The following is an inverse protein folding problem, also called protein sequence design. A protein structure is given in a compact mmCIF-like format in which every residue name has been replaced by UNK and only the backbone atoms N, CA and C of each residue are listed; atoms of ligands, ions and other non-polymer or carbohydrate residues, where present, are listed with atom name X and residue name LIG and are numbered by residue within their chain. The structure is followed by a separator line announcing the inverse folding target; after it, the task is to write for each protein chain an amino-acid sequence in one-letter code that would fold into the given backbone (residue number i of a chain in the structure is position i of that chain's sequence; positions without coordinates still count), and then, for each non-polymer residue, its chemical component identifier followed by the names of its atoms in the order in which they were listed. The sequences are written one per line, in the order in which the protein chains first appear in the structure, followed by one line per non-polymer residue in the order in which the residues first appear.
data_IF_367346867222
#
_entry.id   IF_367346867222
#
_cell.length_a   1.000
_cell.length_b   1.000
_cell.length_c   1.000
_cell.angle_alpha   90.00
_cell.angle_beta   90.00
_cell.angle_gamma   90.00
#
_symmetry.space_group_name_H-M   'P 1'
#
loop_
_entity.id
_entity.type
_entity.pdbx_description
1 polymer ?
#
# COMPACT_ATOMS: atom_id res chain seq x y z
N UNK A 1 -26.87 -6.80 0.78
CA UNK A 1 -27.09 -5.63 -0.55
C UNK A 1 -26.32 -5.11 -1.15
N UNK A 2 -26.69 -3.44 0.24
CA UNK A 2 -25.91 -2.13 -0.10
C UNK A 2 -24.20 -2.58 0.19
N UNK A 3 -23.72 -3.56 1.18
CA UNK A 3 -22.43 -3.96 1.65
C UNK A 3 -22.11 -4.16 0.37
N UNK A 4 -22.36 -5.14 -0.73
CA UNK A 4 -21.26 -5.60 -1.66
C UNK A 4 -21.25 -4.61 -2.35
N UNK A 5 -21.77 -3.41 -3.16
CA UNK A 5 -22.05 -2.54 -3.58
C UNK A 5 -20.85 -1.39 -3.22
N UNK A 6 -20.77 -1.49 -1.70
CA UNK A 6 -19.65 -0.35 -0.97
C UNK A 6 -18.53 -1.30 -0.95
N UNK A 7 -18.66 -2.53 -0.76
CA UNK A 7 -17.29 -3.28 -0.89
C UNK A 7 -16.79 -3.69 -2.39
N UNK A 8 -17.14 -3.33 -3.39
CA UNK A 8 -16.46 -3.19 -5.30
C UNK A 8 -15.80 -2.09 -5.26
N UNK A 9 -14.82 -2.38 -5.82
CA UNK A 9 -13.84 -1.41 -6.20
C UNK A 9 -14.43 -0.68 -7.92
N UNK A 10 -15.41 -1.24 -8.71
CA UNK A 10 -15.91 -0.95 -9.75
C UNK A 10 -17.16 -0.83 -9.63
N UNK A 11 -18.05 0.41 -10.19
CA UNK A 11 -19.67 0.42 -10.17
C UNK A 11 -19.93 -0.66 -10.65
N UNK A 12 -21.62 -1.61 -10.30
CA UNK A 12 -21.84 -2.85 -10.67
C UNK A 12 -22.93 -2.22 -11.29
N UNK A 13 -23.52 -2.52 -12.29
CA UNK A 13 -24.72 -2.90 -12.68
C UNK A 13 -25.69 -4.21 -12.29
N UNK A 14 -27.09 -2.94 -11.64
CA UNK A 14 -27.89 -3.82 -11.07
C UNK A 14 -29.02 -3.92 -11.97
N UNK A 15 -30.12 -4.74 -11.95
CA UNK A 15 -31.62 -4.71 -12.20
C UNK A 15 -32.45 -4.68 -10.77
N UNK A 16 -33.43 -3.37 -10.99
CA UNK A 16 -34.17 -3.29 -10.39
C UNK A 16 -35.86 -3.97 -11.26
N UNK A 17 -36.16 -5.25 -10.28
CA UNK A 17 -37.52 -5.68 -10.69
C UNK A 17 -38.81 -4.52 -9.68
N UNK A 18 -39.47 -4.12 -10.57
CA UNK A 18 -40.56 -3.49 -9.72
C UNK A 18 -41.91 -4.08 -10.54
N UNK A 19 -42.99 -5.03 -10.15
CA UNK A 19 -44.04 -5.04 -10.66
C UNK A 19 -44.83 -4.12 -10.55
N UNK A 20 -45.54 -3.92 -11.23
CA UNK A 20 -46.30 -3.15 -11.67
C UNK A 20 -48.02 -3.33 -11.88
N UNK A 21 -48.59 -4.29 -10.85
CA UNK A 21 -49.95 -4.84 -10.76
C UNK A 21 -50.47 -5.59 -12.08
N UNK A 22 -51.58 -5.96 -12.27
CA UNK A 22 -51.93 -6.32 -13.23
C UNK A 22 -51.21 -5.89 -14.64
N UNK A 23 -50.38 -5.13 -14.99
CA UNK A 23 -49.60 -5.07 -16.29
C UNK A 23 -48.55 -5.53 -16.69
N UNK A 24 -47.55 -6.06 -15.62
CA UNK A 24 -46.51 -7.12 -16.15
C UNK A 24 -45.32 -6.70 -15.07
N UNK A 25 -44.21 -6.91 -15.74
CA UNK A 25 -43.02 -6.67 -15.20
C UNK A 25 -42.57 -5.74 -15.94
N UNK A 26 -41.86 -4.31 -15.06
CA UNK A 26 -40.84 -3.13 -15.95
C UNK A 26 -39.50 -4.10 -14.67
N UNK A 27 -38.47 -3.67 -15.98
CA UNK A 27 -36.94 -3.76 -15.34
C UNK A 27 -36.57 -2.14 -16.01
N UNK A 28 -35.40 -2.13 -15.45
CA UNK A 28 -34.42 -1.08 -15.83
C UNK A 28 -32.86 -1.28 -14.61
N UNK A 29 -31.82 -0.73 -16.21
CA UNK A 29 -30.89 -1.07 -15.03
C UNK A 29 -30.13 -0.05 -14.57
N UNK A 30 -29.80 -0.18 -13.36
CA UNK A 30 -29.40 1.12 -12.73
C UNK A 30 -27.51 0.65 -12.19
N UNK A 31 -26.74 1.78 -13.15
CA UNK A 31 -25.28 1.13 -12.72
C UNK A 31 -25.08 1.90 -10.97
N UNK A 32 -24.86 1.55 -10.54
CA UNK A 32 -24.17 1.82 -8.47
C UNK A 32 -23.20 1.52 -8.19
N UNK A 33 -22.18 2.49 -6.87
CA UNK A 33 -21.13 2.62 -6.63
C UNK A 33 -20.28 3.33 -7.67
N UNK A 34 -19.42 3.42 -6.96
CA UNK A 34 -18.04 4.71 -7.68
C UNK A 34 -16.95 3.69 -7.64
N UNK A 35 -16.16 4.19 -8.49
CA UNK A 35 -14.35 3.49 -8.46
C UNK A 35 -13.68 4.17 -7.54
N UNK A 36 -13.10 3.09 -7.02
CA UNK A 36 -12.09 3.30 -5.98
C UNK A 36 -11.09 2.91 -6.37
N UNK A 37 -10.20 4.11 -5.57
CA UNK A 37 -8.08 3.90 -6.26
C UNK A 37 -7.71 2.32 -5.46
N UNK A 38 -6.78 2.42 -5.92
CA UNK A 38 -5.26 1.44 -4.97
C UNK A 38 -5.59 2.36 -3.38
N UNK A 39 -4.80 0.93 -2.64
CA UNK A 39 -4.67 1.57 -1.40
C UNK A 39 -3.17 -0.23 -1.09
N UNK A 40 -2.20 0.53 -1.54
CA UNK A 40 -0.44 -0.30 -0.72
C UNK A 40 -0.68 -0.10 0.80
N UNK A 41 -0.28 -1.23 1.24
CA UNK A 41 0.07 -1.19 2.21
C UNK A 41 0.77 -2.59 2.73
N UNK A 42 1.68 -2.61 3.90
CA UNK A 42 2.27 -3.42 4.53
C UNK A 42 1.17 -4.69 5.19
N UNK A 43 1.66 -5.78 5.45
CA UNK A 43 0.10 -6.65 5.83
C UNK A 43 1.16 -7.71 6.62
N UNK A 44 2.23 -7.77 6.40
CA UNK A 44 3.84 -8.75 7.01
C UNK A 44 4.85 -8.83 6.91
N UNK A 45 5.89 -9.09 7.37
CA UNK A 45 7.12 -9.13 6.77
C UNK A 45 8.47 -9.68 8.21
N UNK A 46 8.90 -10.41 7.82
CA UNK A 46 10.21 -10.21 8.75
C UNK A 46 11.83 -10.26 8.27
N UNK A 47 12.50 -9.95 9.83
CA UNK A 47 13.99 -9.56 9.36
C UNK A 47 14.64 -10.80 9.94
N UNK A 48 15.45 -11.46 9.23
CA UNK A 48 16.41 -12.40 10.50
C UNK A 48 17.66 -12.98 9.49
N UNK A 49 18.89 -12.79 10.32
CA UNK A 49 18.53 -12.03 11.52
C UNK A 49 18.99 -10.58 11.96
N UNK A 50 17.82 -10.76 12.77
CA UNK A 50 17.48 -9.09 13.12
C UNK A 50 18.81 -8.02 13.80
N UNK A 51 20.21 -8.69 14.02
CA UNK A 51 21.09 -8.55 14.57
C UNK A 51 22.49 -9.02 13.68
N UNK A 52 23.03 -7.93 13.42
CA UNK A 52 24.47 -8.46 12.43
C UNK A 52 25.99 -7.83 12.73
N UNK A 53 26.78 -8.26 12.74
CA UNK A 53 28.08 -7.86 12.63
C UNK A 53 28.36 -6.81 11.61
N UNK A 54 29.06 -5.97 11.40
CA UNK A 54 29.73 -5.44 9.62
C UNK A 54 30.40 -6.35 8.77
N UNK A 55 29.64 -5.85 7.72
CA UNK A 55 29.59 -7.41 6.84
C UNK A 55 28.91 -8.28 6.53
N UNK A 56 28.03 -8.25 7.89
CA UNK A 56 27.03 -9.46 8.16
C UNK A 56 25.52 -9.75 6.98
N UNK A 57 24.95 -10.34 7.44
CA UNK A 57 23.88 -10.96 5.95
C UNK A 57 22.53 -10.71 7.19
N UNK A 58 22.01 -9.99 6.25
CA UNK A 58 20.29 -10.54 7.32
C UNK A 58 19.49 -10.79 5.94
N UNK A 59 17.98 -11.70 5.71
CA UNK A 59 17.30 -11.84 5.01
C UNK A 59 15.98 -10.99 5.70
N UNK A 60 15.21 -10.42 4.91
CA UNK A 60 13.78 -9.85 4.60
C UNK A 60 12.64 -10.33 3.84
N UNK A 61 11.83 -10.29 4.36
CA UNK A 61 10.29 -11.09 3.71
C UNK A 61 9.57 -9.60 4.03
N UNK A 62 8.34 -9.63 3.03
CA UNK A 62 6.89 -8.78 2.99
C UNK A 62 5.77 -8.91 2.10
N UNK A 63 5.10 -8.88 2.84
CA UNK A 63 3.92 -9.03 2.27
C UNK A 63 3.02 -7.61 1.89
N UNK A 64 3.00 -7.18 0.68
CA UNK A 64 2.30 -5.85 0.59
C UNK A 64 0.68 -6.30 -0.16
N UNK A 65 -0.08 -5.68 0.59
CA UNK A 65 -1.52 -6.09 -0.04
C UNK A 65 -1.93 -4.79 -0.57
N UNK A 66 -3.15 -4.82 -1.71
CA UNK A 66 -3.85 -3.70 -2.71
C UNK A 66 -5.17 -4.46 -2.69
N UNK A 67 -6.07 -4.10 -1.91
CA UNK A 67 -7.57 -4.48 -2.22
C UNK A 67 -8.14 -4.23 -3.80
N UNK A 68 -8.08 -2.96 -4.29
CA UNK A 68 -8.58 -1.93 -5.62
C UNK A 68 -7.27 -2.23 -6.87
N UNK A 69 -7.74 -2.35 -8.21
CA UNK A 69 -6.80 -2.92 -8.43
C UNK A 69 -5.89 -1.80 -8.93
N UNK A 70 -4.15 -1.40 -9.09
CA UNK A 70 -3.71 -0.78 -9.56
C UNK A 70 -3.56 -0.70 -10.92
N UNK A 71 -3.64 0.46 -11.81
CA UNK A 71 -3.68 0.32 -13.39
C UNK A 71 -2.58 0.12 -14.05
N UNK A 72 -1.13 -0.04 -13.39
CA UNK A 72 -0.05 0.30 -13.82
C UNK A 72 0.77 -0.32 -12.68
N UNK A 73 2.30 -1.31 -13.23
CA UNK A 73 3.11 -1.43 -12.67
C UNK A 73 3.80 -0.64 -11.67
N UNK A 74 4.52 -0.92 -10.36
CA UNK A 74 5.03 -0.20 -9.30
C UNK A 74 5.92 -0.59 -8.49
N UNK A 75 6.71 -0.36 -7.76
CA UNK A 75 7.96 -1.06 -7.20
C UNK A 75 7.95 -0.95 -5.21
N UNK A 76 7.91 -1.46 -4.95
CA UNK A 76 8.85 -1.08 -3.53
C UNK A 76 10.17 -1.15 -3.12
N UNK A 77 10.30 0.28 -2.98
CA UNK A 77 12.03 0.98 -2.92
C UNK A 77 12.63 0.26 -1.13
N UNK A 78 13.21 -0.38 -1.12
CA UNK A 78 14.31 -0.65 0.08
C UNK A 78 15.63 0.22 0.24
N UNK A 79 15.39 1.01 1.38
CA UNK A 79 16.81 1.41 1.67
C UNK A 79 17.25 1.47 3.43
N UNK A 80 18.05 2.23 3.87
CA UNK A 80 18.88 2.18 4.42
C UNK A 80 18.58 3.50 5.29
N UNK A 81 18.43 2.96 7.02
CA UNK A 81 18.41 4.51 7.27
C UNK A 81 19.22 4.32 8.61
N UNK A 82 18.80 5.76 9.17
CA UNK A 82 19.94 5.34 10.61
C UNK A 82 18.70 5.50 11.82
N UNK A 83 19.16 5.52 12.79
CA UNK A 83 18.06 5.34 14.25
C UNK A 83 17.27 6.41 13.99
N UNK A 84 17.01 7.41 13.34
CA UNK A 84 16.60 8.51 13.50
C UNK A 84 15.15 8.15 12.15
N UNK A 85 15.46 7.51 11.11
CA UNK A 85 14.84 7.25 10.11
C UNK A 85 15.20 8.06 9.32
N UNK A 86 16.39 9.04 8.82
CA UNK A 86 17.20 9.41 8.06
C UNK A 86 17.45 8.52 6.75
N UNK A 87 17.43 8.44 5.67
CA UNK A 87 17.59 7.81 4.74
C UNK A 87 19.00 8.31 4.40
N UNK A 88 20.00 6.83 4.06
CA UNK A 88 21.02 6.70 4.35
C UNK A 88 21.69 6.46 3.38
N UNK A 89 21.36 5.54 2.16
CA UNK A 89 21.27 4.46 1.31
C UNK A 89 19.65 3.76 0.24
N UNK A 90 20.00 3.71 -0.65
CA UNK A 90 19.01 3.02 -1.46
C UNK A 90 20.08 1.69 -1.58
N UNK A 91 18.97 0.39 -1.05
CA UNK A 91 19.37 -1.08 -1.28
C UNK A 91 18.86 -1.55 -2.50
N UNK A 92 17.63 -1.55 -3.06
CA UNK A 92 17.27 -2.35 -4.16
C UNK A 92 15.67 -1.84 -4.51
N UNK A 93 14.97 -2.39 -5.30
CA UNK A 93 13.86 -2.18 -5.56
C UNK A 93 13.11 -3.57 -5.89
N UNK A 94 11.75 -3.78 -5.48
CA UNK A 94 11.14 -5.15 -5.87
C UNK A 94 10.01 -4.96 -6.83
N UNK A 95 9.82 -5.03 -7.81
CA UNK A 95 8.59 -4.99 -8.57
C UNK A 95 7.35 -5.11 -7.97
N UNK A 96 6.52 -4.21 -8.28
CA UNK A 96 4.76 -4.76 -7.76
C UNK A 96 4.08 -4.90 -9.12
N UNK A 97 3.26 -6.07 -9.77
CA UNK A 97 2.93 -5.95 -10.97
C UNK A 97 1.65 -5.59 -10.59
N UNK A 98 0.97 -4.87 -11.89
CA UNK A 98 0.05 -3.89 -11.88
C UNK A 98 -1.44 -5.45 -11.36
N UNK A 99 -2.88 -4.61 -11.12
CA UNK A 99 -3.65 -5.87 -10.16
C UNK A 99 -4.10 -4.83 -8.79
N UNK A 100 -4.75 -6.24 -8.07
CA UNK A 100 -5.09 -6.56 -7.00
C UNK A 100 -5.09 -7.03 -6.33
N UNK A 101 -4.33 -7.68 -4.67
CA UNK A 101 -3.99 -8.44 -4.12
C UNK A 101 -2.86 -8.79 -3.34
N UNK A 102 -1.97 -9.52 -3.38
CA UNK A 102 -0.93 -9.17 -2.09
C UNK A 102 0.62 -9.79 -2.79
N UNK A 103 1.31 -9.25 -2.95
CA UNK A 103 2.82 -9.22 -3.43
C UNK A 103 3.88 -9.68 -2.77
N UNK A 104 4.14 -10.59 -2.55
CA UNK A 104 4.77 -11.25 -1.87
C UNK A 104 6.52 -11.20 -2.24
N UNK A 105 7.54 -10.66 -1.06
CA UNK A 105 9.03 -10.42 -1.12
C UNK A 105 9.14 -11.92 -0.09
N UNK A 106 9.81 -13.23 -0.88
CA UNK A 106 10.48 -13.92 0.30
C UNK A 106 11.49 -14.07 0.58
N UNK A 107 11.93 -14.57 1.40
CA UNK A 107 13.62 -14.30 2.56
C UNK A 107 14.78 -14.00 1.24
N UNK A 108 15.19 -13.02 1.57
CA UNK A 108 16.20 -12.43 0.81
C UNK A 108 17.25 -11.58 1.41
N UNK A 109 18.47 -12.06 1.06
CA UNK A 109 19.68 -11.88 1.77
C UNK A 109 19.99 -10.47 1.37
N UNK A 110 20.00 -9.77 2.41
CA UNK A 110 21.10 -8.11 2.14
C UNK A 110 22.11 -8.57 2.60
N UNK A 111 23.53 -7.98 1.92
CA UNK A 111 24.61 -8.29 2.87
C UNK A 111 25.02 -6.45 2.85
N UNK A 112 25.47 -6.35 4.14
CA UNK A 112 26.12 -4.71 3.92
C UNK A 112 27.34 -4.74 4.03
N UNK A 113 27.98 -3.67 4.39
CA UNK A 113 29.47 -3.41 4.24
C UNK A 113 30.05 -3.58 5.41
N UNK A 114 31.32 -4.20 5.43
CA UNK A 114 31.95 -4.64 6.68
C UNK A 114 32.80 -2.61 7.18
N UNK A 115 32.33 -1.90 6.81
CA UNK A 115 32.65 -0.76 7.59
C UNK A 115 31.80 -0.31 7.79
N UNK A 116 30.24 -0.70 7.88
CA UNK A 116 29.08 -0.04 8.64
C UNK A 116 29.70 -0.28 10.40
N UNK A 117 29.39 1.64 10.29
CA UNK A 117 29.86 1.98 11.98
C UNK A 117 28.52 0.56 13.03
N UNK A 118 29.17 0.40 14.28
CA UNK A 118 28.26 -0.27 15.28
C UNK A 118 26.46 0.57 15.40
N UNK A 119 25.55 0.85 15.62
CA UNK A 119 24.01 1.23 16.04
C UNK A 119 23.48 0.14 15.37
N UNK A 120 21.86 0.61 15.77
CA UNK A 120 20.85 0.76 15.41
C UNK A 120 20.36 1.07 13.72
N UNK A 121 20.05 1.08 12.69
CA UNK A 121 19.55 1.14 11.38
C UNK A 121 18.36 0.57 11.56
N UNK A 122 17.53 0.94 10.35
CA UNK A 122 16.46 0.85 10.13
C UNK A 122 17.03 0.10 8.49
N UNK A 123 15.78 -0.69 8.06
CA UNK A 123 15.56 -0.99 6.54
C UNK A 123 14.22 -0.52 6.55
N UNK A 124 13.71 0.17 5.51
CA UNK A 124 12.73 1.21 5.33
C UNK A 124 12.06 0.87 4.01
N UNK A 125 11.06 0.02 3.79
CA UNK A 125 10.32 0.13 2.87
C UNK A 125 9.67 1.02 2.34
N UNK A 126 9.39 1.17 1.25
CA UNK A 126 8.39 2.46 0.31
C UNK A 126 7.48 1.73 -0.63
N UNK A 127 6.30 1.51 -0.59
CA UNK A 127 5.20 0.84 -1.51
C UNK A 127 5.35 2.11 -2.37
N UNK A 128 4.44 2.09 -3.73
CA UNK A 128 4.83 2.52 -4.51
C UNK A 128 5.91 4.03 -4.56
N UNK A 129 7.02 3.52 -4.72
CA UNK A 129 8.44 4.62 -4.18
C UNK A 129 8.04 5.85 -4.98
N UNK A 130 7.66 5.73 -6.36
CA UNK A 130 7.90 6.87 -7.38
C UNK A 130 6.89 7.94 -7.21
N UNK A 131 5.89 7.60 -6.38
CA UNK A 131 4.63 8.35 -6.28
C UNK A 131 3.75 7.92 -7.47
N UNK A 132 3.74 7.12 -8.51
CA UNK A 132 3.18 7.07 -9.57
C UNK A 132 1.68 6.53 -9.44
N UNK A 133 1.42 5.78 -8.50
CA UNK A 133 -0.10 5.53 -8.39
C UNK A 133 -0.73 6.31 -7.36
N UNK A 134 -2.32 6.98 -7.91
CA UNK A 134 -2.79 7.70 -7.04
C UNK A 134 -3.94 6.53 -6.00
N UNK A 135 -3.71 6.69 -4.65
CA UNK A 135 -4.24 6.11 -3.63
C UNK A 135 -5.04 6.05 -2.82
N UNK A 136 -5.78 5.89 -2.23
CA UNK A 136 -7.09 5.98 -1.35
C UNK A 136 -6.49 6.67 -0.11
N UNK A 137 -4.89 6.21 0.10
CA UNK A 137 -4.05 6.45 1.19
C UNK A 137 -2.41 6.65 1.07
N UNK A 138 -2.22 7.64 1.09
CA UNK A 138 -0.47 7.21 0.83
C UNK A 138 0.21 7.77 2.12
N UNK A 139 -0.27 8.01 2.79
CA UNK A 139 0.18 7.77 4.67
C UNK A 139 0.20 6.05 5.49
N UNK A 140 -0.20 4.84 4.52
CA UNK A 140 0.08 3.82 5.36
C UNK A 140 1.11 2.90 4.01
N UNK A 141 1.51 4.00 3.02
CA UNK A 141 2.46 3.21 2.19
C UNK A 141 4.15 2.60 2.29
N UNK A 142 4.41 2.78 4.07
CA UNK A 142 5.96 2.64 4.60
C UNK A 142 5.60 1.67 5.73
N UNK A 143 6.91 1.09 5.50
CA UNK A 143 7.14 -0.03 6.69
C UNK A 143 8.57 -0.03 6.76
N UNK A 144 9.17 -0.27 7.83
CA UNK A 144 10.30 -0.31 8.36
C UNK A 144 10.74 -1.91 9.24
N UNK A 145 11.87 -2.43 9.01
CA UNK A 145 12.52 -3.46 9.98
C UNK A 145 13.57 -2.76 10.72
N UNK A 146 13.51 -2.88 11.95
CA UNK A 146 15.11 -2.51 13.16
C UNK A 146 15.97 -3.54 12.60
N UNK A 147 17.08 -3.18 12.15
CA UNK A 147 18.64 -3.67 12.39
C UNK A 147 19.55 -3.52 13.54
N UNK A 148 20.12 -4.27 14.42
CA UNK A 148 21.40 -3.48 15.10
C UNK A 148 23.02 -4.25 13.92
N UNK A 149 23.21 -3.31 14.16
CA UNK A 149 25.05 -3.97 14.01
C UNK A 149 25.48 -3.24 14.78
N UNK A 150 26.27 -4.75 15.96
CA UNK A 150 26.77 -5.49 16.82
C UNK A 150 28.41 -5.27 16.44
N UNK A 151 29.14 -4.80 17.26
CA UNK A 151 30.56 -4.99 17.16
C UNK A 151 31.20 -6.97 17.28
N UNK A 152 31.70 -7.47 17.00
CA UNK A 152 32.34 -8.59 17.12
C UNK A 152 32.54 -8.92 18.75
N UNK A 153 31.43 -9.02 19.18
CA UNK A 153 31.91 -10.09 20.43
C UNK A 153 31.83 -11.53 20.38
N UNK A 154 32.63 -11.99 20.94
CA UNK A 154 33.49 -13.75 21.15
C UNK A 154 32.25 -14.27 21.97
N UNK A 155 31.32 -14.81 21.21
CA UNK A 155 30.11 -15.98 21.64
C UNK A 155 29.37 -15.20 22.35
N UNK A 156 27.82 -14.98 21.96
CA UNK A 156 26.80 -15.88 21.88
C UNK A 156 25.81 -15.41 21.54
N UNK A 157 24.81 -15.98 21.46
CA UNK A 157 23.06 -15.48 21.24
C UNK A 157 21.97 -15.78 20.18
N UNK A 158 21.17 -16.67 19.88
CA UNK A 158 20.07 -16.19 18.89
C UNK A 158 19.70 -14.42 18.95
N UNK A 159 20.03 -14.26 17.86
CA UNK A 159 19.38 -13.11 17.48
C UNK A 159 17.82 -13.21 17.19
N UNK A 160 15.95 -13.00 17.90
CA UNK A 160 14.97 -13.65 17.29
C UNK A 160 15.50 -12.25 16.23
N UNK A 161 14.38 -12.96 15.21
CA UNK A 161 13.89 -12.22 14.19
C UNK A 161 13.05 -11.13 14.64
N UNK A 162 13.02 -9.99 13.73
CA UNK A 162 12.22 -8.74 13.64
C UNK A 162 10.78 -8.99 13.22
N UNK A 163 10.11 -8.41 13.73
CA UNK A 163 8.36 -8.02 12.99
C UNK A 163 8.60 -6.43 12.08
N UNK A 164 7.97 -6.34 10.96
CA UNK A 164 7.64 -5.42 10.22
C UNK A 164 6.66 -4.89 10.85
N UNK A 165 7.35 -3.56 10.99
CA UNK A 165 6.78 -2.46 11.61
C UNK A 165 5.61 -1.19 10.66
N UNK A 166 4.76 -1.84 10.53
CA UNK A 166 3.82 -1.21 9.43
C UNK A 166 3.18 0.26 10.09
N UNK A 167 3.55 1.13 9.17
CA UNK A 167 2.41 2.70 9.58
C UNK A 167 3.86 3.69 10.15
N UNK A 168 5.34 3.39 9.62
CA UNK A 168 5.87 4.85 10.37
C UNK A 168 5.06 6.30 10.53
N UNK A 169 4.54 6.47 11.22
CA UNK A 169 4.43 8.26 11.49
C UNK A 169 5.47 9.13 10.99
N UNK A 170 5.30 9.69 9.90
CA UNK A 170 6.60 10.97 9.31
C UNK A 170 7.05 11.92 10.26
N UNK A 171 8.27 12.28 10.75
CA UNK A 171 8.52 13.81 10.33
C UNK A 171 9.40 13.57 9.34
N UNK A 172 8.50 12.82 7.91
CA UNK A 172 9.06 13.34 6.55
C UNK A 172 7.84 14.23 6.32
N UNK A 173 8.68 15.01 5.85
CA UNK A 173 7.90 16.60 5.00
C UNK A 173 7.92 15.60 3.71
N UNK A 174 6.66 15.22 3.06
CA UNK A 174 6.99 15.15 1.35
C UNK A 174 7.08 16.58 0.96
N UNK A 175 7.92 16.69 -0.32
CA UNK A 175 7.76 18.08 -0.84
C UNK A 175 7.06 18.59 -1.34
N UNK A 176 7.01 19.85 -0.77
CA UNK A 176 5.61 20.78 -1.18
C UNK A 176 5.76 21.26 -2.10
N UNK A 177 4.90 21.23 -3.03
CA UNK A 177 4.55 22.08 -4.13
C UNK A 177 4.23 21.24 -5.31
N UNK A 178 2.76 21.78 -5.75
CA UNK A 178 2.65 21.43 -7.42
C UNK A 178 1.73 20.14 -6.90
N UNK A 179 -0.14 20.19 -6.82
CA UNK A 179 -0.81 20.75 -7.61
C UNK A 179 -1.78 20.93 -6.63
N UNK A 180 -2.40 22.17 -6.61
CA UNK A 180 -3.59 22.73 -6.00
C UNK A 180 -4.33 22.88 -7.68
N UNK A 181 -4.94 21.58 -7.89
CA UNK A 181 -6.31 21.79 -9.07
C UNK A 181 -7.35 21.54 -8.21
N UNK A 182 -8.33 22.57 -8.05
CA UNK A 182 -9.70 22.56 -7.28
C UNK A 182 -10.50 21.88 -7.27
N UNK A 183 -10.81 20.90 -6.08
CA UNK A 183 -12.32 20.66 -6.33
C UNK A 183 -13.01 21.41 -7.20
N UNK A 184 -13.41 21.09 -8.76
CA UNK A 184 -14.30 21.34 -9.29
C UNK A 184 -15.16 19.72 -9.95
N UNK A 185 -15.78 19.15 -8.51
CA UNK A 185 -16.52 17.92 -8.98
C UNK A 185 -17.43 18.34 -10.65
N UNK A 186 -17.63 18.22 -11.38
CA UNK A 186 -18.29 17.53 -12.25
C UNK A 186 -19.59 17.27 -11.73
N UNK A 187 -20.88 17.76 -11.51
CA UNK A 187 -21.56 17.74 -11.84
C UNK A 187 -22.78 16.59 -11.19
N UNK A 188 -23.73 16.47 -10.02
CA UNK A 188 -24.53 15.58 -9.62
C UNK A 188 -25.30 14.64 -10.97
N UNK A 189 -25.00 13.46 -11.39
CA UNK A 189 -26.50 13.40 -12.17
C UNK A 189 -27.69 12.25 -11.35
N UNK A 190 -28.53 13.08 -10.73
CA UNK A 190 -29.26 12.87 -10.43
C UNK A 190 -30.10 13.62 -11.45
N UNK A 191 -30.64 12.11 -12.16
CA UNK A 191 -32.02 12.76 -13.35
C UNK A 191 -33.02 12.86 -12.15
N UNK A 192 -33.81 14.03 -11.39
CA UNK A 192 -35.58 14.36 -11.34
C UNK A 192 -36.12 13.26 -12.17
N UNK A 193 -36.58 12.36 -11.68
CA UNK A 193 -38.00 12.15 -12.17
C UNK A 193 -39.12 12.63 -12.45
N UNK A 194 -39.01 13.94 -13.46
CA UNK A 194 -40.19 15.11 -13.64
C UNK A 194 -41.70 13.55 -14.25
N UNK A 195 -42.08 13.63 -13.10
CA UNK A 195 -43.62 12.93 -13.62
C UNK A 195 -44.66 13.87 -14.34
N UNK A 196 -44.57 13.40 -15.57
CA UNK A 196 -45.93 13.85 -16.37
C UNK A 196 -47.12 13.21 -16.14
N UNK A 197 -48.12 13.68 -15.62
CA UNK A 197 -49.65 13.14 -15.85
C UNK A 197 -50.08 13.25 -17.21
N UNK A 198 -49.66 11.99 -17.72
CA UNK A 198 -50.95 11.91 -19.03
C UNK A 198 -52.51 12.17 -18.71
N UNK A 199 -52.80 12.77 -19.71
CA UNK A 199 -54.69 13.18 -19.91
C UNK A 199 -55.16 11.82 -20.19
#
# INVERSE_FOLDING_TARGET
MLENIAAACTPQTWYILAELGWSGYKYDDTVMGTTKQPDFYFIGGTISPAAIQPGGTTNISFDLHTRCPASSESAVGIYLADANYQLLSFIGAVNIASGAGTSTLPPTAITFSPYMPTGTYHIVLFADEYGSIAESNEDNNVGAFQLDVKGSALVAADSEGGQLEPELQPPFAPKTALYKLGSGAPDNYVRKFDYAPER
#
